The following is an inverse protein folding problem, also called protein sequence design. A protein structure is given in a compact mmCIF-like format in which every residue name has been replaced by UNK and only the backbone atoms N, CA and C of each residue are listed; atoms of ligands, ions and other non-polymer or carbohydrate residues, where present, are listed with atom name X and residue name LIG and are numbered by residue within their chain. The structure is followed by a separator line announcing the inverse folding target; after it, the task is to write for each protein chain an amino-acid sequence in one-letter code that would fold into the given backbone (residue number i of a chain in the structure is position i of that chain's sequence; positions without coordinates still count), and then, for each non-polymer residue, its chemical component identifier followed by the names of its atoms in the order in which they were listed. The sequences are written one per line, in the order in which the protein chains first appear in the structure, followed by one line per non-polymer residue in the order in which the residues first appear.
data_IF_458968364409
#
_entry.id   IF_458968364409
#
_cell.length_a   1.000
_cell.length_b   1.000
_cell.length_c   1.000
_cell.angle_alpha   90.00
_cell.angle_beta   90.00
_cell.angle_gamma   90.00
#
_symmetry.space_group_name_H-M   'P 1'
#
loop_
_entity.id
_entity.type
_entity.pdbx_description
1 polymer ?
#
# COMPACT_ATOMS: atom_id res chain seq x y z
N UNK A 1 -18.34 20.87 5.39
CA UNK A 1 -17.83 20.15 6.52
C UNK A 1 -17.86 18.31 5.78
N UNK A 2 -17.10 17.74 5.71
CA UNK A 2 -17.37 16.56 5.39
C UNK A 2 -17.22 15.27 6.58
N UNK A 3 -18.37 15.46 6.89
CA UNK A 3 -18.93 14.24 7.93
C UNK A 3 -18.28 13.03 7.85
N UNK A 4 -17.07 12.28 8.02
CA UNK A 4 -16.69 11.11 8.11
C UNK A 4 -17.97 10.27 9.38
N UNK A 5 -18.96 9.67 8.46
CA UNK A 5 -19.78 8.87 9.35
C UNK A 5 -19.37 7.80 9.81
N UNK A 6 -18.79 7.83 11.12
CA UNK A 6 -18.46 6.71 12.23
C UNK A 6 -19.92 6.50 12.86
N UNK A 7 -20.60 5.37 11.92
CA UNK A 7 -21.62 5.15 12.75
C UNK A 7 -21.42 3.50 13.15
N UNK A 8 -20.65 3.77 14.91
CA UNK A 8 -20.53 2.22 15.23
C UNK A 8 -19.85 0.96 14.81
N UNK A 9 -18.90 1.41 13.81
CA UNK A 9 -18.74 1.33 12.50
C UNK A 9 -17.87 -0.18 12.47
N UNK A 10 -17.50 -1.44 12.40
CA UNK A 10 -16.55 -2.84 11.72
C UNK A 10 -17.41 -1.62 10.21
N UNK A 11 -16.47 -0.92 9.31
CA UNK A 11 -16.38 -0.64 8.08
C UNK A 11 -15.93 -2.34 7.43
N UNK A 12 -16.41 -3.39 6.38
CA UNK A 12 -16.28 -4.10 6.13
C UNK A 12 -15.19 -3.77 4.85
N UNK A 13 -13.93 -4.30 4.91
CA UNK A 13 -12.97 -3.76 3.82
C UNK A 13 -13.34 -4.28 2.49
N UNK A 14 -14.63 -5.00 2.41
CA UNK A 14 -15.06 -5.14 1.06
C UNK A 14 -15.47 -3.95 0.28
N UNK A 15 -14.55 -4.38 -1.06
CA UNK A 15 -14.47 -3.43 -2.02
C UNK A 15 -13.40 -2.04 -2.17
N UNK A 16 -12.87 -1.94 -0.90
CA UNK A 16 -12.11 -0.74 -0.81
C UNK A 16 -10.45 -1.20 -1.56
N UNK A 17 -10.22 0.12 -1.92
CA UNK A 17 -9.25 -0.17 -2.48
C UNK A 17 -7.60 0.21 -2.51
N UNK A 18 -7.23 -0.39 -1.90
CA UNK A 18 -5.94 -0.61 -1.03
C UNK A 18 -4.28 -0.85 -1.84
N UNK A 19 -4.10 0.33 -2.06
CA UNK A 19 -2.58 0.26 -2.78
C UNK A 19 -1.35 -0.21 -1.76
N UNK A 20 -0.36 -1.24 -2.21
CA UNK A 20 0.62 -1.29 -1.15
C UNK A 20 1.70 -0.62 -1.97
N UNK A 21 2.31 0.22 -0.97
CA UNK A 21 4.01 0.34 -1.34
C UNK A 21 5.02 -0.51 -0.65
N UNK A 22 5.42 -0.74 -1.92
CA UNK A 22 6.37 -1.87 -1.18
C UNK A 22 6.16 -3.62 -1.22
N UNK A 23 6.92 -4.12 -2.18
CA UNK A 23 6.34 -5.49 -2.23
C UNK A 23 7.62 -6.21 -2.23
N UNK A 24 9.11 -5.67 -2.28
CA UNK A 24 10.19 -6.44 -1.84
C UNK A 24 10.18 -6.63 -0.26
N UNK A 25 10.81 -7.67 -0.08
CA UNK A 25 10.78 -7.94 1.55
C UNK A 25 12.21 -7.14 2.04
N UNK A 26 13.16 -6.48 1.66
CA UNK A 26 13.81 -5.18 2.14
C UNK A 26 13.96 -3.82 1.35
N UNK A 27 14.11 -2.68 1.99
CA UNK A 27 14.38 -1.68 1.07
C UNK A 27 15.67 -1.36 0.09
N UNK A 28 14.80 -1.26 -1.24
CA UNK A 28 16.47 -1.14 -2.25
C UNK A 28 16.96 -1.88 -2.68
N UNK A 29 16.15 -3.34 -2.84
CA UNK A 29 16.19 -4.27 -3.22
C UNK A 29 14.93 -4.90 -4.18
N UNK A 30 15.24 -5.82 -4.86
CA UNK A 30 14.26 -6.44 -5.79
C UNK A 30 13.78 -8.13 -5.60
N UNK A 31 14.38 -8.04 -4.19
CA UNK A 31 13.83 -9.75 -3.86
C UNK A 31 12.50 -9.86 -2.90
N UNK A 32 11.78 -10.34 -3.73
CA UNK A 32 10.28 -10.70 -2.86
C UNK A 32 10.00 -11.87 -2.66
N UNK A 33 10.44 -13.18 -2.56
CA UNK A 33 10.66 -14.19 -2.42
C UNK A 33 9.82 -14.67 -1.18
N UNK A 34 10.72 -14.01 -0.17
CA UNK A 34 10.03 -14.46 1.18
C UNK A 34 9.72 -12.87 2.20
N UNK A 35 8.88 -11.79 0.76
CA UNK A 35 8.05 -11.03 1.43
C UNK A 35 6.96 -11.22 2.29
N UNK A 36 6.63 -10.46 3.47
CA UNK A 36 5.75 -10.35 3.89
C UNK A 36 4.34 -9.49 3.51
N UNK A 37 4.64 -8.54 2.78
CA UNK A 37 4.01 -8.25 1.67
C UNK A 37 2.75 -8.91 0.76
N UNK A 38 3.05 -10.18 0.20
CA UNK A 38 2.57 -10.94 -0.57
C UNK A 38 1.06 -11.61 0.45
N UNK A 39 1.70 -12.19 1.74
CA UNK A 39 0.79 -12.36 2.84
C UNK A 39 -0.54 -11.91 2.76
N UNK A 40 0.24 -10.15 3.21
CA UNK A 40 -0.82 -9.15 3.33
C UNK A 40 -1.83 -8.82 2.02
N UNK A 41 -0.86 -8.81 1.03
CA UNK A 41 -1.74 -9.35 0.00
C UNK A 41 -2.98 -10.04 -0.28
N UNK A 42 -2.57 -11.24 0.01
CA UNK A 42 -3.54 -12.23 -0.14
C UNK A 42 -4.49 -12.29 0.80
N UNK A 43 -4.23 -11.99 2.19
CA UNK A 43 -5.48 -11.51 3.41
C UNK A 43 -6.25 -10.89 3.17
N UNK A 44 -5.76 -9.60 2.93
CA UNK A 44 -6.60 -8.15 1.39
C UNK A 44 -7.60 -8.39 0.87
N UNK A 45 -7.00 -9.40 -0.25
CA UNK A 45 -7.51 -9.98 -1.48
C UNK A 45 -8.67 -10.67 -0.50
N UNK A 46 -8.92 -12.32 0.67
CA UNK A 46 -9.47 -12.99 0.66
C UNK A 46 -10.58 -12.16 1.43
N UNK A 47 -10.77 -10.79 1.84
CA UNK A 47 -11.43 -10.28 2.64
C UNK A 47 -12.35 -9.33 1.92
N UNK A 48 -12.06 -9.55 -0.37
CA UNK A 48 -12.99 -8.97 -1.18
C UNK A 48 -11.95 -7.18 -0.82
N UNK A 49 -11.04 -6.51 -0.36
CA UNK A 49 -10.39 -5.75 -0.66
C UNK A 49 -9.99 -5.62 -2.12
N UNK A 50 -10.17 -4.87 -3.06
CA UNK A 50 -9.38 -4.40 -4.55
C UNK A 50 -7.83 -4.10 -3.95
N UNK A 51 -6.94 -4.91 -4.25
CA UNK A 51 -4.98 -4.85 -3.82
C UNK A 51 -4.75 -4.41 -5.20
N UNK A 52 -3.88 -3.16 -5.27
CA UNK A 52 -2.63 -3.28 -6.06
C UNK A 52 -1.61 -3.35 -5.66
N UNK A 53 -0.30 -2.73 -6.29
CA UNK A 53 0.65 -2.26 -5.47
C UNK A 53 1.57 -1.68 -6.14
N UNK A 54 2.94 -1.02 -5.82
CA UNK A 54 3.78 -0.23 -6.60
C UNK A 54 4.88 -0.46 -5.54
N UNK A 55 6.03 -1.05 -6.72
CA UNK A 55 7.12 -0.87 -6.26
C UNK A 55 7.94 -0.67 -7.18
N UNK A 56 9.32 0.07 -7.56
CA UNK A 56 10.15 0.70 -7.94
C UNK A 56 10.80 -0.28 -8.45
N UNK A 57 10.94 -1.51 -7.79
CA UNK A 57 12.42 -2.74 -7.58
C UNK A 57 11.58 -3.91 -8.45
N UNK A 58 10.36 -4.42 -8.24
CA UNK A 58 9.63 -4.75 -8.74
C UNK A 58 8.71 -4.75 -9.30
N UNK A 59 9.00 -4.39 -11.04
CA UNK A 59 8.25 -4.41 -11.77
C UNK A 59 6.57 -5.37 -12.28
N UNK A 60 7.09 -6.54 -12.10
CA UNK A 60 6.04 -7.70 -12.10
C UNK A 60 6.39 -9.17 -10.99
N UNK A 61 5.09 -8.95 -10.43
CA UNK A 61 5.20 -10.30 -9.31
C UNK A 61 4.25 -11.39 -10.24
N UNK A 62 5.06 -12.30 -10.15
CA UNK A 62 4.63 -13.75 -11.00
C UNK A 62 4.00 -14.30 -9.32
N UNK A 63 3.03 -14.92 -9.54
CA UNK A 63 2.28 -15.70 -9.02
C UNK A 63 3.54 -17.35 -8.43
N UNK A 64 3.63 -17.60 -6.96
CA UNK A 64 4.41 -18.54 -7.11
C UNK A 64 3.97 -20.08 -6.30
N UNK A 65 4.69 -21.10 -5.47
CA UNK A 65 4.00 -21.71 -5.01
C UNK A 65 3.08 -21.65 -3.65
N UNK A 66 3.62 -20.73 -2.98
CA UNK A 66 2.80 -19.99 -2.02
C UNK A 66 1.69 -19.22 -2.07
N UNK A 67 1.96 -18.32 -3.10
CA UNK A 67 1.26 -17.58 -3.28
C UNK A 67 0.48 -17.41 -4.82
N UNK A 68 -0.06 -18.37 -5.33
CA UNK A 68 -0.31 -18.48 -7.60
C UNK A 68 -1.07 -17.51 -7.56
N UNK A 69 -1.84 -17.11 -7.16
CA UNK A 69 -3.10 -15.82 -7.50
C UNK A 69 -2.14 -14.79 -7.29
N UNK A 70 -1.07 -14.38 -7.25
CA UNK A 70 -0.36 -12.81 -6.81
C UNK A 70 -0.18 -12.54 -8.09
N UNK A 71 -0.66 -12.82 -9.39
CA UNK A 71 -0.28 -12.43 -10.88
C UNK A 71 -0.08 -10.96 -11.15
N UNK A 72 0.73 -9.64 -10.99
CA UNK A 72 -0.07 -8.44 -10.97
C UNK A 72 1.44 -7.79 -11.37
N UNK A 73 0.91 -6.49 -11.92
CA UNK A 73 1.91 -5.56 -12.66
C UNK A 73 1.97 -4.43 -11.39
N UNK A 74 3.11 -3.59 -11.22
CA UNK A 74 3.28 -2.60 -10.43
C UNK A 74 2.91 -1.67 -10.82
N UNK A 75 1.82 -0.85 -10.43
CA UNK A 75 1.04 0.27 -10.99
C UNK A 75 1.90 1.31 -11.03
N UNK A 76 1.60 2.53 -11.91
CA UNK A 76 2.55 3.89 -11.62
C UNK A 76 1.63 4.70 -10.12
N UNK A 77 2.55 5.36 -9.56
CA UNK A 77 2.04 6.23 -8.69
C UNK A 77 1.78 8.00 -9.32
N UNK A 78 0.69 7.75 -9.86
CA UNK A 78 0.21 9.19 -10.90
C UNK A 78 -0.86 9.61 -9.68
N UNK A 79 -0.91 11.03 -9.60
CA UNK A 79 -2.00 11.87 -8.46
C UNK A 79 -3.02 10.84 -8.61
N UNK A 80 -3.65 10.49 -9.75
CA UNK A 80 -5.29 9.81 -10.05
C UNK A 80 -5.09 9.31 -9.35
N UNK A 81 -4.29 8.18 -9.68
CA UNK A 81 -4.14 6.51 -8.91
C UNK A 81 -3.88 6.96 -7.52
N UNK A 82 -3.59 7.43 -6.85
CA UNK A 82 -3.10 7.25 -5.18
C UNK A 82 -4.54 8.09 -4.86
N UNK A 83 -4.97 8.88 -5.25
CA UNK A 83 -6.36 9.39 -5.10
C UNK A 83 -7.85 8.53 -5.35
N UNK A 84 -7.56 7.31 -5.84
CA UNK A 84 -8.99 6.59 -6.03
C UNK A 84 -8.48 5.50 -4.97
N UNK A 85 -7.12 5.58 -4.36
CA UNK A 85 -6.87 4.66 -3.08
C UNK A 85 -8.02 5.02 -2.17
N UNK A 86 -8.72 4.27 -1.36
CA UNK A 86 -9.48 4.51 0.05
C UNK A 86 -7.82 4.74 1.11
N UNK A 87 -6.89 3.58 0.88
CA UNK A 87 -5.93 3.05 1.81
C UNK A 87 -4.40 3.19 1.02
N UNK A 88 -3.48 3.90 1.25
CA UNK A 88 -2.04 3.40 0.84
C UNK A 88 -1.71 2.74 2.20
N UNK A 89 -1.06 1.47 2.05
CA UNK A 89 -0.49 1.01 3.27
C UNK A 89 1.22 0.63 2.51
N UNK A 90 1.75 0.93 3.53
CA UNK A 90 3.50 0.96 3.21
C UNK A 90 3.84 -0.01 4.02
N UNK A 91 4.42 -0.82 3.18
CA UNK A 91 5.03 -1.96 3.52
C UNK A 91 6.32 -2.07 3.26
N UNK A 92 7.00 -1.43 2.77
CA UNK A 92 8.46 -1.59 2.02
C UNK A 92 8.58 0.34 1.95
N UNK A 93 10.36 0.47 3.04
CA UNK A 93 10.59 1.77 2.71
C UNK A 93 11.58 2.33 1.80
N UNK A 94 11.23 1.89 0.66
CA UNK A 94 12.16 2.52 -1.01
C UNK A 94 12.62 3.63 -0.86
N UNK A 95 13.80 3.89 -0.75
CA UNK A 95 14.47 5.17 -0.82
C UNK A 95 13.84 6.16 -2.08
N UNK A 96 12.97 5.38 -3.21
CA UNK A 96 13.18 5.75 -4.29
C UNK A 96 11.67 6.31 -4.48
N UNK A 97 10.70 6.68 -3.23
CA UNK A 97 9.48 6.95 -3.44
C UNK A 97 9.57 8.87 -2.70
N UNK A 98 8.59 9.10 -3.77
CA UNK A 98 8.82 10.27 -3.21
C UNK A 98 7.58 10.45 -2.04
N UNK A 99 8.00 11.08 -0.93
CA UNK A 99 6.81 10.30 0.14
C UNK A 99 5.90 12.04 0.39
N UNK A 100 6.89 13.12 0.18
CA UNK A 100 5.85 14.55 0.17
C UNK A 100 4.61 13.84 -0.88
N UNK A 101 4.97 13.39 -2.17
CA UNK A 101 4.27 13.79 -3.13
C UNK A 101 2.79 12.74 -2.89
N UNK A 102 3.14 11.64 -2.23
CA UNK A 102 2.40 10.43 -2.21
C UNK A 102 1.89 10.86 -1.00
N UNK A 103 2.11 11.59 -0.04
CA UNK A 103 1.07 12.31 1.52
C UNK A 103 0.63 13.54 0.55
N UNK A 104 1.02 13.71 -0.27
CA UNK A 104 0.06 15.25 -0.79
C UNK A 104 -0.96 14.70 -1.44
N UNK A 105 -1.01 13.18 -2.00
CA UNK A 105 -2.19 12.63 -3.09
C UNK A 105 -3.10 11.92 -2.53
N UNK A 106 -2.84 11.34 -1.26
CA UNK A 106 -3.48 10.01 -0.29
C UNK A 106 -4.29 10.64 0.34
N UNK A 107 -5.60 10.24 0.58
CA UNK A 107 -6.40 10.14 1.48
C UNK A 107 -6.15 9.79 2.93
N UNK A 108 -5.36 8.57 2.50
CA UNK A 108 -5.39 7.40 4.26
C UNK A 108 -4.26 7.10 3.76
N UNK A 109 -3.00 7.44 4.98
CA UNK A 109 -1.91 6.21 4.65
C UNK A 109 -1.48 5.67 6.04
N UNK A 110 -1.24 3.98 5.87
CA UNK A 110 -0.89 3.11 7.00
C UNK A 110 0.52 3.00 7.01
N UNK A 111 1.32 3.69 7.97
CA UNK A 111 3.23 3.97 7.44
C UNK A 111 3.37 2.68 8.69
N UNK A 112 3.84 1.60 8.51
CA UNK A 112 4.52 -0.11 9.08
C UNK A 112 5.69 0.75 9.21
N UNK A 113 5.85 1.21 8.59
CA UNK A 113 7.38 1.69 8.59
C UNK A 113 8.05 2.61 9.22
N UNK A 114 7.20 3.34 9.77
CA UNK A 114 7.95 5.37 10.55
C UNK A 114 8.71 5.62 9.18
N UNK A 115 8.08 5.76 7.86
CA UNK A 115 8.94 6.46 6.74
C UNK A 115 8.31 7.44 6.66
N UNK A 116 7.53 8.21 6.74
CA UNK A 116 6.92 9.23 6.41
C UNK A 116 7.57 10.41 7.92
N UNK A 117 6.88 9.54 8.94
CA UNK A 117 7.44 10.55 10.39
C UNK A 117 8.96 10.68 10.47
N UNK A 118 10.38 9.55 10.14
CA UNK A 118 11.56 9.85 10.19
C UNK A 118 12.00 10.97 9.09
N UNK A 119 10.92 11.25 8.14
CA UNK A 119 11.44 12.33 7.21
C UNK A 119 10.44 13.40 7.49
N UNK A 120 10.31 13.85 8.58
CA UNK A 120 9.42 15.35 9.07
C UNK A 120 7.50 15.26 8.64
N UNK A 121 7.63 14.08 7.83
CA UNK A 121 5.97 14.50 7.09
C UNK A 121 5.43 13.89 8.39
N UNK A 122 4.40 15.22 8.68
CA UNK A 122 3.33 15.11 9.51
C UNK A 122 1.93 14.86 9.27
N UNK A 123 1.00 14.17 9.61
CA UNK A 123 -0.39 14.55 9.08
C UNK A 123 -1.43 13.66 10.13
N UNK A 124 -2.77 13.95 10.22
CA UNK A 124 -3.87 13.31 10.51
C UNK A 124 -4.41 12.14 9.74
N UNK A 125 -4.12 11.94 8.52
CA UNK A 125 -3.88 11.18 7.75
C UNK A 125 -2.74 9.92 7.85
N UNK A 126 -1.89 10.11 7.60
CA UNK A 126 -0.99 9.03 8.39
C UNK A 126 -0.92 8.73 9.95
N UNK A 127 -1.29 6.84 9.58
CA UNK A 127 -1.45 6.30 10.83
C UNK A 127 -0.60 5.26 10.62
N UNK A 128 0.31 5.44 12.36
CA UNK A 128 1.61 4.74 12.45
C UNK A 128 1.13 3.45 13.65
#
# INVERSE_FOLDING_TARGET
MNDFNYKNGRKDIKEEIIRILGLAYKKDIDDQRESPSLRIMQILKGKGAKVDYHDPLVPVCRGHRHYPDIDMKSVKLTPTQLKEADVVLLLTDHSAYDYKFIAKNTACIVDTRNAFGSRGIISKKIIR
#
